data_IF_789868285635
#
_entry.id   IF_789868285635
#
_cell.length_a   1.000
_cell.length_b   1.000
_cell.length_c   1.000
_cell.angle_alpha   90.00
_cell.angle_beta   90.00
_cell.angle_gamma   90.00
#
_symmetry.space_group_name_H-M   'P 1'
#
loop_
_entity.id
_entity.type
_entity.pdbx_description
1 polymer ?
#
# COMPACT_ATOMS: atom_id res chain seq x y z
N UNK A 1 19.13 15.67 -19.41
CA UNK A 1 18.92 14.34 -18.75
C UNK A 1 20.38 13.89 -18.62
N UNK A 2 20.11 13.92 -16.78
CA UNK A 2 21.62 13.93 -16.13
C UNK A 2 21.53 12.15 -16.16
N UNK A 3 22.69 11.28 -16.84
CA UNK A 3 22.62 10.06 -16.49
C UNK A 3 23.18 10.09 -15.10
N UNK A 4 22.58 8.67 -14.37
CA UNK A 4 22.96 7.70 -13.19
C UNK A 4 23.16 7.16 -13.73
N UNK A 5 24.81 7.14 -12.83
CA UNK A 5 25.72 5.98 -12.57
C UNK A 5 25.64 4.53 -12.43
N UNK A 6 25.86 3.50 -12.73
CA UNK A 6 25.35 2.34 -12.31
C UNK A 6 25.93 2.14 -10.59
N UNK A 7 26.63 2.87 -10.29
CA UNK A 7 26.83 2.85 -9.14
C UNK A 7 25.71 3.66 -7.92
N UNK A 8 25.47 4.35 -8.72
CA UNK A 8 24.15 5.78 -7.89
C UNK A 8 22.73 4.77 -8.02
N UNK A 9 22.65 4.01 -8.75
CA UNK A 9 21.62 3.40 -8.36
C UNK A 9 21.58 2.27 -7.52
N UNK A 10 22.85 1.72 -7.74
CA UNK A 10 23.35 0.61 -6.37
C UNK A 10 22.72 0.89 -5.05
N UNK A 11 23.58 2.19 -5.26
CA UNK A 11 23.45 2.76 -3.93
C UNK A 11 22.03 2.83 -3.04
N UNK A 12 20.99 3.38 -4.57
CA UNK A 12 19.70 3.48 -3.97
C UNK A 12 19.07 2.18 -3.90
N UNK A 13 19.06 1.55 -4.60
CA UNK A 13 18.47 0.08 -4.17
C UNK A 13 19.19 -0.46 -2.97
N UNK A 14 20.24 -0.62 -2.60
CA UNK A 14 20.87 -0.47 -1.07
C UNK A 14 20.08 -0.58 0.06
N UNK A 15 19.68 1.23 -0.08
CA UNK A 15 18.86 1.72 1.21
C UNK A 15 17.99 1.09 1.01
N UNK A 16 17.08 1.17 -0.04
CA UNK A 16 15.62 0.68 -0.33
C UNK A 16 16.02 -0.76 0.66
N UNK A 17 16.28 -1.78 0.05
CA UNK A 17 16.48 -2.93 0.68
C UNK A 17 17.04 -2.94 2.14
N UNK A 18 17.98 -2.30 2.53
CA UNK A 18 18.09 -2.09 4.00
C UNK A 18 17.07 -1.50 5.00
N UNK A 19 16.48 -0.16 4.26
CA UNK A 19 14.71 0.08 5.18
C UNK A 19 13.98 -1.14 5.16
N UNK A 20 13.94 -1.95 4.13
CA UNK A 20 12.83 -3.20 4.04
C UNK A 20 13.05 -3.82 5.51
N UNK A 21 14.37 -4.59 5.14
CA UNK A 21 14.65 -5.23 6.32
C UNK A 21 14.33 -5.03 7.63
N UNK A 22 14.89 -3.59 8.24
CA UNK A 22 15.08 -2.95 9.11
C UNK A 22 13.36 -2.97 9.61
N UNK A 23 12.26 -1.96 8.64
CA UNK A 23 10.82 -1.57 8.81
C UNK A 23 10.05 -2.53 8.58
N UNK A 24 10.34 -3.04 8.07
CA UNK A 24 9.15 -4.27 7.51
C UNK A 24 8.35 -5.17 8.59
N UNK A 25 7.63 -5.07 9.22
CA UNK A 25 6.80 -6.30 9.77
C UNK A 25 5.96 -7.43 9.44
N UNK A 26 5.18 -7.19 8.47
CA UNK A 26 4.45 -8.11 7.79
C UNK A 26 3.32 -7.20 6.30
N UNK A 27 3.04 -8.51 5.94
CA UNK A 27 2.03 -8.26 4.52
C UNK A 27 0.79 -8.83 5.39
N UNK A 28 -0.45 -8.08 5.69
CA UNK A 28 -1.84 -8.36 5.87
C UNK A 28 -3.10 -7.48 5.25
N UNK A 29 -4.31 -8.10 5.54
CA UNK A 29 -5.53 -7.87 4.75
C UNK A 29 -5.77 -6.52 5.91
N UNK A 30 -6.65 -5.75 4.84
CA UNK A 30 -7.07 -4.44 5.26
C UNK A 30 -8.45 -3.90 4.48
N UNK A 31 -9.35 -3.39 5.23
CA UNK A 31 -10.38 -3.07 4.57
C UNK A 31 -9.88 -1.84 3.34
N UNK A 32 -9.97 -1.76 2.85
CA UNK A 32 -9.69 -0.86 1.45
C UNK A 32 -10.13 0.50 1.63
N UNK A 33 -11.27 0.78 2.49
CA UNK A 33 -11.37 1.98 2.71
C UNK A 33 -10.43 2.78 3.67
N UNK A 34 -10.02 2.00 4.46
CA UNK A 34 -8.88 2.47 5.19
C UNK A 34 -7.58 3.12 4.67
N UNK A 35 -7.33 3.28 3.30
CA UNK A 35 -6.36 3.04 2.48
C UNK A 35 -6.10 4.95 2.10
N UNK A 36 -5.39 5.63 2.52
CA UNK A 36 -5.49 7.03 1.84
C UNK A 36 -4.25 7.13 1.29
N UNK A 37 -4.30 8.19 0.32
CA UNK A 37 -3.28 8.86 -0.01
C UNK A 37 -3.11 9.97 -0.59
N UNK A 38 -1.66 10.74 -0.24
CA UNK A 38 -1.70 12.21 -0.33
C UNK A 38 -1.82 12.54 -1.70
N UNK A 39 -2.42 13.95 -1.74
CA UNK A 39 -3.19 14.52 -2.94
C UNK A 39 -2.11 15.54 -3.47
N UNK A 40 -1.46 14.86 -4.62
CA UNK A 40 -0.51 15.59 -5.51
C UNK A 40 -1.41 15.58 -6.11
N UNK A 41 -1.16 17.07 -6.89
CA UNK A 41 -2.06 17.99 -8.01
C UNK A 41 -1.62 17.72 -9.11
N UNK A 42 -0.28 17.37 -9.18
CA UNK A 42 0.20 16.94 -10.59
C UNK A 42 0.28 15.35 -10.96
N UNK A 43 -0.23 14.83 -9.77
CA UNK A 43 -0.65 13.03 -9.94
C UNK A 43 -1.86 13.06 -10.38
N UNK A 44 -2.81 13.66 -10.15
CA UNK A 44 -4.69 13.36 -10.46
C UNK A 44 -4.74 13.45 -12.12
N UNK A 45 -3.78 14.32 -12.96
CA UNK A 45 -4.26 14.72 -14.16
C UNK A 45 -3.56 13.11 -15.35
N UNK A 46 -2.36 13.25 -14.59
CA UNK A 46 -1.73 11.52 -14.93
C UNK A 46 -2.31 10.24 -15.02
N UNK A 47 -3.29 10.26 -13.65
CA UNK A 47 -3.59 9.07 -12.96
C UNK A 47 -4.78 8.82 -13.79
N UNK A 48 -6.19 9.42 -14.56
CA UNK A 48 -7.09 8.99 -14.71
C UNK A 48 -7.19 7.88 -15.87
N UNK A 49 -6.14 8.06 -16.60
CA UNK A 49 -5.73 6.80 -18.69
C UNK A 49 -5.34 5.74 -17.61
N UNK A 50 -4.60 5.38 -16.60
CA UNK A 50 -4.14 4.38 -16.29
C UNK A 50 -4.76 3.69 -15.34
N UNK A 51 -5.94 4.57 -14.54
CA UNK A 51 -7.09 4.02 -13.71
C UNK A 51 -7.97 3.28 -14.86
N UNK A 52 -8.20 3.81 -15.82
CA UNK A 52 -9.26 3.01 -17.01
C UNK A 52 -8.50 1.95 -17.23
N UNK A 53 -7.53 2.17 -18.01
CA UNK A 53 -6.82 0.96 -17.50
C UNK A 53 -6.67 -0.55 -16.95
N UNK A 54 -6.56 -0.01 -15.44
CA UNK A 54 -6.51 -1.13 -14.48
C UNK A 54 -7.96 -1.12 -14.48
N UNK A 55 -9.14 -0.76 -14.65
CA UNK A 55 -10.34 -1.13 -14.38
C UNK A 55 -10.78 -1.87 -15.60
N UNK A 56 -10.12 -2.07 -16.62
CA UNK A 56 -10.04 -3.23 -17.55
C UNK A 56 -9.56 -4.38 -17.08
N UNK A 57 -8.66 -4.01 -17.10
CA UNK A 57 -7.55 -5.51 -16.53
C UNK A 57 -8.21 -6.32 -15.42
N UNK A 58 -8.66 -5.53 -14.55
CA UNK A 58 -10.10 -6.42 -13.60
C UNK A 58 -11.01 -6.74 -13.97
N UNK A 59 -11.61 -5.95 -15.01
CA UNK A 59 -12.61 -6.60 -15.18
C UNK A 59 -12.27 -8.38 -16.36
N UNK A 60 -10.95 -8.25 -16.69
CA UNK A 60 -10.84 -9.93 -17.82
C UNK A 60 -10.25 -10.69 -16.60
N UNK A 61 -9.07 -10.39 -15.55
CA UNK A 61 -8.34 -11.02 -14.78
C UNK A 61 -8.71 -10.82 -13.46
N UNK A 62 -9.91 -10.41 -13.19
CA UNK A 62 -9.75 -9.88 -11.47
C UNK A 62 -8.79 -9.08 -10.85
N UNK A 63 -8.35 -8.76 -9.70
CA UNK A 63 -7.55 -7.74 -9.06
C UNK A 63 -6.44 -8.59 -8.26
N UNK A 64 -6.30 -9.31 -8.64
CA UNK A 64 -4.23 -9.76 -8.04
C UNK A 64 -4.25 -9.13 -6.78
N UNK A 65 -4.58 -9.71 -5.82
CA UNK A 65 -5.10 -8.87 -4.51
C UNK A 65 -3.06 -9.50 -3.59
N UNK A 66 -3.25 -10.82 -4.08
CA UNK A 66 -2.03 -11.67 -3.48
C UNK A 66 -1.02 -11.73 -3.82
N UNK A 67 -0.56 -11.49 -4.99
CA UNK A 67 0.62 -11.11 -5.91
C UNK A 67 1.03 -9.65 -5.30
N UNK A 68 2.04 -9.95 -4.55
CA UNK A 68 3.37 -9.09 -4.34
C UNK A 68 3.52 -7.41 -4.71
N UNK A 69 3.61 -7.61 -6.12
CA UNK A 69 3.63 -6.39 -6.78
C UNK A 69 2.14 -5.48 -6.79
N UNK A 70 0.88 -5.99 -5.98
CA UNK A 70 -0.31 -5.59 -5.90
C UNK A 70 -0.48 -4.90 -4.50
N UNK A 71 1.08 -4.98 -3.40
CA UNK A 71 0.52 -5.00 -2.30
C UNK A 71 0.71 -3.62 -2.01
N UNK A 72 0.37 -3.17 -0.91
CA UNK A 72 0.25 -1.59 -1.12
C UNK A 72 0.92 -1.68 0.59
N UNK A 73 2.77 -1.08 0.15
CA UNK A 73 3.55 -0.32 0.83
C UNK A 73 2.43 0.50 2.19
N UNK A 74 2.56 0.43 3.07
CA UNK A 74 1.81 1.80 4.33
C UNK A 74 2.84 1.67 5.49
N UNK A 75 3.05 2.90 5.96
CA UNK A 75 3.91 3.33 6.61
C UNK A 75 3.53 3.94 8.12
N UNK A 76 3.42 3.26 9.01
CA UNK A 76 2.83 3.05 10.58
C UNK A 76 3.87 3.53 11.64
N UNK A 77 3.58 5.05 12.06
CA UNK A 77 4.12 5.00 13.18
C UNK A 77 5.06 4.13 14.23
N UNK A 78 5.33 4.29 15.14
CA UNK A 78 5.85 2.66 16.04
C UNK A 78 5.27 3.20 17.27
N UNK A 79 4.74 4.45 17.68
CA UNK A 79 3.34 4.76 18.75
C UNK A 79 2.12 4.61 18.03
N UNK A 80 1.85 4.04 16.84
CA UNK A 80 0.42 3.70 16.33
C UNK A 80 0.48 2.05 16.66
N UNK A 81 1.45 1.92 16.07
CA UNK A 81 1.87 0.28 15.55
C UNK A 81 1.54 -0.11 17.32
N UNK A 82 0.34 -1.75 16.95
CA UNK A 82 -0.35 -2.37 18.27
C UNK A 82 -1.36 -1.57 19.60
N UNK A 83 -1.14 -0.53 19.01
CA UNK A 83 -1.87 0.88 19.68
C UNK A 83 -3.61 0.98 19.17
N UNK A 84 -2.99 1.45 17.84
CA UNK A 84 -4.54 1.87 16.74
C UNK A 84 -4.12 1.20 15.28
N UNK A 85 -3.27 0.22 15.03
CA UNK A 85 -2.88 -0.74 14.50
C UNK A 85 -2.40 -1.98 14.86
N UNK A 86 -3.63 -2.86 14.42
CA UNK A 86 -3.63 -3.92 14.89
C UNK A 86 -3.33 -5.36 14.44
N UNK A 87 -2.45 -5.84 14.47
CA UNK A 87 -2.44 -7.04 13.41
C UNK A 87 -3.42 -7.88 14.56
N UNK A 88 -4.70 -9.02 13.49
CA UNK A 88 -5.12 -10.05 14.26
C UNK A 88 -5.21 -11.23 13.07
N UNK A 89 -4.91 -12.59 14.05
CA UNK A 89 -5.14 -13.59 13.49
C UNK A 89 -6.25 -13.80 13.00
N UNK A 90 -6.23 -14.35 11.53
CA UNK A 90 -7.84 -14.65 11.21
C UNK A 90 -7.16 -15.99 10.47
N UNK A 91 -8.88 -17.01 10.40
CA UNK A 91 -8.53 -17.85 9.31
C UNK A 91 -7.79 -17.81 7.92
N UNK A 92 -6.46 -18.22 7.52
CA UNK A 92 -6.55 -17.89 6.48
C UNK A 92 -4.57 -17.63 6.66
N UNK A 93 -4.03 -17.54 5.36
CA UNK A 93 -2.21 -16.94 5.10
C UNK A 93 -2.03 -15.71 5.77
N UNK A 94 -3.11 -15.14 5.93
CA UNK A 94 -2.68 -13.28 6.22
C UNK A 94 -3.75 -12.98 7.40
N UNK A 95 -2.77 -12.05 8.22
CA UNK A 95 -3.85 -11.44 9.93
C UNK A 95 -4.41 -10.40 8.61
N UNK A 96 -5.58 -10.25 9.72
CA UNK A 96 -6.17 -9.41 9.72
C UNK A 96 -5.92 -7.83 10.08
N UNK A 97 -5.64 -6.88 9.71
CA UNK A 97 -5.54 -5.75 10.14
C UNK A 97 -6.41 -4.63 10.63
N UNK A 98 -6.58 -4.97 12.12
CA UNK A 98 -7.62 -4.07 13.07
C UNK A 98 -6.89 -2.29 13.07
N UNK A 99 -7.66 -1.53 12.00
CA UNK A 99 -7.85 -0.42 12.29
C UNK A 99 -8.55 0.68 13.13
N UNK A 100 -8.20 1.67 14.24
CA UNK A 100 -8.90 2.22 14.60
C UNK A 100 -9.96 2.84 14.23
N UNK A 101 -11.10 3.50 14.15
CA UNK A 101 -12.35 4.32 13.57
C UNK A 101 -11.65 5.20 12.49
N UNK A 102 -11.30 6.28 13.22
CA UNK A 102 -10.59 7.18 13.17
C UNK A 102 -9.23 7.50 12.38
N UNK A 103 -8.87 6.11 12.40
CA UNK A 103 -7.43 6.63 12.02
C UNK A 103 -7.33 5.84 10.72
N UNK A 104 -6.69 6.06 9.61
CA UNK A 104 -6.50 5.59 8.11
C UNK A 104 -4.88 5.68 7.92
N UNK A 105 -4.50 4.66 7.24
CA UNK A 105 -3.31 4.07 6.42
C UNK A 105 -2.69 5.04 5.34
N UNK A 106 -1.72 5.43 5.28
CA UNK A 106 -1.09 5.77 4.31
C UNK A 106 0.65 5.62 3.13
N UNK A 107 -0.80 4.78 2.33
CA UNK A 107 -0.50 4.05 1.31
C UNK A 107 0.70 5.06 0.59
N UNK A 108 1.86 4.31 0.25
CA UNK A 108 3.26 5.45 -0.60
C UNK A 108 3.29 5.05 -2.21
N UNK A 109 2.50 4.27 -2.52
CA UNK A 109 2.18 4.39 -4.04
C UNK A 109 1.08 3.03 -4.05
N UNK A 110 0.78 3.24 -5.70
CA UNK A 110 -0.44 2.23 -6.07
C UNK A 110 -2.09 2.83 -5.77
N UNK A 111 -1.84 4.29 -5.97
CA UNK A 111 -2.93 5.17 -5.46
C UNK A 111 -4.25 4.60 -6.75
N UNK A 112 -4.02 4.48 -7.78
CA UNK A 112 -4.27 4.19 -9.41
C UNK A 112 -4.91 2.84 -9.02
N UNK A 113 -4.37 2.08 -8.50
CA UNK A 113 -4.65 0.16 -8.64
C UNK A 113 -5.77 0.44 -7.38
N UNK A 114 -5.50 1.24 -6.23
CA UNK A 114 -7.03 1.01 -5.17
C UNK A 114 -8.30 1.74 -5.39
N UNK A 115 -7.77 3.28 -6.44
CA UNK A 115 -8.95 3.97 -6.86
C UNK A 115 -9.47 2.97 -7.79
N UNK A 116 -9.05 2.10 -8.47
CA UNK A 116 -9.60 1.16 -9.95
C UNK A 116 -10.06 -0.15 -9.04
N UNK A 117 -9.88 -0.55 -7.87
CA UNK A 117 -10.24 -1.74 -6.96
C UNK A 117 -11.46 -1.64 -6.44
N UNK A 118 -11.45 -0.13 -5.79
CA UNK A 118 -12.82 0.07 -5.09
C UNK A 118 -13.93 0.34 -5.99
N UNK A 119 -13.64 0.30 -7.50
CA UNK A 119 -15.11 0.27 -7.95
C UNK A 119 -15.71 -1.03 -8.52
N UNK A 120 -14.47 -2.04 -8.50
CA UNK A 120 -14.80 -3.61 -8.78
C UNK A 120 -15.15 -4.18 -7.64
N UNK A 121 -14.68 -3.86 -6.68
CA UNK A 121 -15.08 -4.96 -4.93
C UNK A 121 -16.26 -4.61 -4.57
N UNK A 122 -17.20 -5.62 -4.42
CA UNK A 122 -17.98 -5.66 -3.59
C UNK A 122 -17.85 -5.31 -1.68
N UNK A 123 -18.68 -4.36 -1.42
CA UNK A 123 -18.70 -3.95 0.07
C UNK A 123 -18.65 -5.04 1.09
N UNK A 124 -19.34 -6.40 0.90
CA UNK A 124 -18.86 -7.48 1.15
C UNK A 124 -17.51 -8.38 1.08
N UNK A 125 -16.96 -7.25 0.44
CA UNK A 125 -15.46 -8.45 -0.02
C UNK A 125 -14.29 -7.60 -0.34
N UNK A 126 -14.28 -5.96 0.20
CA UNK A 126 -13.72 -4.66 0.14
C UNK A 126 -11.63 -4.85 0.89
N UNK A 127 -11.35 -5.94 1.02
CA UNK A 127 -10.25 -6.11 1.46
C UNK A 127 -9.18 -5.90 0.35
N UNK A 128 -7.86 -5.11 1.10
CA UNK A 128 -6.49 -5.74 0.39
C UNK A 128 -5.58 -5.94 1.06
N UNK A 129 -4.18 -6.42 0.39
CA UNK A 129 -2.87 -7.16 1.22
C UNK A 129 -2.19 -5.38 0.94
N UNK A 130 -1.53 -4.74 1.98
CA UNK A 130 -0.78 -4.13 2.75
C UNK A 130 0.50 -4.76 3.00
N UNK A 131 1.81 -4.19 2.56
CA UNK A 131 2.81 -4.23 3.53
C UNK A 131 3.35 -3.10 4.17
N UNK A 132 3.31 -3.45 5.94
CA UNK A 132 3.49 -2.91 6.93
C UNK A 132 4.99 -2.23 7.08
N UNK A 133 5.17 -1.52 7.33
CA UNK A 133 6.50 -0.96 7.42
C UNK A 133 6.34 0.52 9.01
N UNK A 134 6.82 -0.29 9.96
CA UNK A 134 6.95 0.60 11.38
C UNK A 134 8.00 1.53 11.06
N UNK A 135 7.69 2.76 11.34
CA UNK A 135 8.58 3.67 11.40
C UNK A 135 8.95 4.58 12.55
N UNK A 136 9.90 5.37 12.50
CA UNK A 136 10.13 6.18 14.33
C UNK A 136 9.70 7.59 14.09
N UNK A 137 9.34 7.92 12.62
CA UNK A 137 8.91 9.53 12.03
C UNK A 137 7.60 9.21 12.85
N UNK A 138 7.06 10.33 13.55
CA UNK A 138 5.97 10.74 13.51
C UNK A 138 5.57 12.20 12.24
N UNK A 139 4.41 11.83 11.57
CA UNK A 139 4.26 12.41 10.38
C UNK A 139 4.65 13.56 10.52
N UNK A 140 5.28 14.07 9.82
CA UNK A 140 4.88 15.92 9.34
C UNK A 140 4.32 16.21 8.78
#
# INVERSE_FOLDING_TARGET
MTRLTQTRVEEAEYKVFTYREEHFKMAARVDISRLVFDKNFKRQMSNRQNIIRLERIMDTQGCHRLMEECHVPVLVPESDWQRRVRPRLVDGQFNQLDVDIDYQLRGQDHENLIVAARKKLSPSNSWWIVDVYVTQQTGA
#
